data_IF_535129195320
#
_entry.id   IF_535129195320
#
_cell.length_a   1.000
_cell.length_b   1.000
_cell.length_c   1.000
_cell.angle_alpha   90.00
_cell.angle_beta   90.00
_cell.angle_gamma   90.00
#
_symmetry.space_group_name_H-M   'P 1'
#
loop_
_entity.id
_entity.type
_entity.pdbx_description
1 polymer ?
#
# COMPACT_ATOMS: atom_id res chain seq x y z
N UNK A 1 -48.01 -32.39 4.68
CA UNK A 1 -47.97 -31.88 6.14
C UNK A 1 -46.54 -32.41 6.61
N UNK A 2 -45.66 -31.79 7.75
CA UNK A 2 -44.79 -31.78 8.30
C UNK A 2 -44.83 -32.64 9.37
N UNK A 3 -43.63 -33.56 9.68
CA UNK A 3 -43.30 -33.57 11.37
C UNK A 3 -41.72 -33.58 11.36
N UNK A 4 -40.98 -32.67 11.78
CA UNK A 4 -39.47 -33.38 12.12
C UNK A 4 -39.68 -33.97 13.52
N UNK A 5 -38.65 -34.95 13.87
CA UNK A 5 -37.77 -35.17 15.23
C UNK A 5 -37.09 -36.26 15.16
N UNK A 6 -35.98 -35.49 15.79
CA UNK A 6 -34.68 -35.98 16.53
C UNK A 6 -34.65 -37.33 16.60
N UNK A 7 -32.90 -37.32 16.41
CA UNK A 7 -32.11 -38.42 16.84
C UNK A 7 -30.54 -37.71 16.28
N UNK A 8 -28.95 -37.91 16.92
CA UNK A 8 -28.77 -38.30 18.47
C UNK A 8 -28.30 -37.08 19.50
N UNK A 9 -28.44 -37.33 20.74
CA UNK A 9 -28.26 -38.25 21.79
C UNK A 9 -26.71 -38.29 22.08
N UNK A 10 -25.93 -37.47 22.72
CA UNK A 10 -24.85 -37.46 23.66
C UNK A 10 -23.38 -37.77 23.22
N UNK A 11 -22.28 -37.07 23.87
CA UNK A 11 -20.96 -37.34 24.04
C UNK A 11 -20.17 -37.67 25.76
N UNK A 12 -19.68 -38.32 25.89
CA UNK A 12 -18.54 -37.73 26.60
C UNK A 12 -17.31 -38.44 26.05
N UNK A 13 -16.42 -37.70 26.16
CA UNK A 13 -14.92 -38.04 26.48
C UNK A 13 -14.00 -39.53 26.56
N UNK A 14 -13.10 -39.66 25.77
CA UNK A 14 -11.61 -38.68 25.15
C UNK A 14 -11.28 -40.11 24.06
N UNK A 15 -9.81 -40.05 24.14
CA UNK A 15 -8.66 -39.82 25.27
C UNK A 15 -7.41 -39.77 24.36
N UNK A 16 -6.29 -39.03 24.66
CA UNK A 16 -5.14 -39.16 24.60
C UNK A 16 -4.01 -39.97 23.33
N UNK A 17 -3.73 -39.22 22.51
CA UNK A 17 -2.84 -39.01 21.54
C UNK A 17 -2.00 -39.68 20.58
N UNK A 18 -2.45 -39.13 18.83
CA UNK A 18 -0.90 -39.44 18.56
C UNK A 18 -0.21 -38.27 18.25
N UNK A 19 0.87 -37.57 18.37
CA UNK A 19 1.41 -36.82 17.36
C UNK A 19 1.96 -36.45 16.11
N UNK A 20 1.30 -36.32 15.34
CA UNK A 20 0.94 -36.38 13.75
C UNK A 20 2.16 -34.88 13.06
N UNK A 21 3.56 -34.85 13.48
CA UNK A 21 4.30 -33.71 13.26
C UNK A 21 3.65 -32.03 12.81
N UNK A 22 3.00 -31.39 13.33
CA UNK A 22 3.31 -30.06 13.27
C UNK A 22 4.95 -29.63 12.80
N UNK A 23 5.37 -29.76 12.08
CA UNK A 23 6.21 -29.60 11.22
C UNK A 23 6.12 -27.63 11.14
N UNK A 24 6.66 -26.87 11.52
CA UNK A 24 6.13 -25.23 11.55
C UNK A 24 5.60 -25.05 10.05
N UNK A 25 4.88 -25.21 10.19
CA UNK A 25 4.26 -24.00 8.45
C UNK A 25 5.34 -22.53 8.61
N UNK A 26 6.08 -22.51 8.12
CA UNK A 26 7.08 -21.11 7.86
C UNK A 26 5.99 -19.93 7.20
N UNK A 27 5.74 -19.47 8.36
CA UNK A 27 4.85 -18.52 7.52
C UNK A 27 5.03 -17.31 7.42
N UNK A 28 5.71 -17.27 5.78
CA UNK A 28 6.19 -16.65 5.10
C UNK A 28 5.59 -15.39 4.58
N UNK A 29 5.49 -14.00 5.58
CA UNK A 29 4.86 -12.75 5.73
C UNK A 29 6.27 -11.83 5.13
N UNK A 30 6.76 -12.64 4.42
CA UNK A 30 7.95 -11.54 3.21
C UNK A 30 6.53 -10.49 2.26
N UNK A 31 6.88 -9.48 2.14
CA UNK A 31 5.69 -8.37 1.62
C UNK A 31 5.41 -8.91 0.54
N UNK A 32 4.37 -9.48 0.20
CA UNK A 32 3.76 -9.65 -1.16
C UNK A 32 3.56 -8.45 -2.24
N UNK A 33 3.83 -6.89 -1.60
CA UNK A 33 4.10 -5.89 -2.10
C UNK A 33 5.51 -5.36 -2.11
N UNK A 34 5.60 -5.03 -3.44
CA UNK A 34 7.72 -4.66 -3.69
C UNK A 34 8.04 -3.05 -2.44
N UNK A 35 9.19 -3.54 -1.88
CA UNK A 35 9.13 -2.30 -1.18
C UNK A 35 9.60 -1.05 -2.01
N UNK A 36 9.40 -0.80 -2.67
CA UNK A 36 10.07 0.38 -3.92
C UNK A 36 8.28 0.97 -3.74
N UNK A 37 7.67 0.34 -4.28
CA UNK A 37 5.79 0.57 -3.67
C UNK A 37 5.75 1.09 -2.03
N UNK A 38 6.31 0.37 -1.40
CA UNK A 38 5.68 0.61 -0.04
C UNK A 38 6.61 2.60 0.22
N UNK A 39 8.00 2.20 -0.04
CA UNK A 39 8.44 3.67 -0.08
C UNK A 39 7.65 4.83 -0.69
N UNK A 40 7.11 4.50 -2.28
CA UNK A 40 6.11 5.62 -2.67
C UNK A 40 5.46 6.29 -1.84
N UNK A 41 4.26 4.93 -1.65
CA UNK A 41 3.35 5.29 -1.04
C UNK A 41 3.17 6.26 0.16
N UNK A 42 4.52 5.50 0.89
CA UNK A 42 4.66 6.34 2.17
C UNK A 42 4.87 7.54 2.20
N UNK A 43 6.47 7.96 1.13
CA UNK A 43 6.91 9.49 1.29
C UNK A 43 5.71 9.85 0.25
N UNK A 44 5.04 9.72 -0.54
CA UNK A 44 3.44 10.42 -1.09
C UNK A 44 2.74 10.78 -0.54
N UNK A 45 2.28 9.94 0.50
CA UNK A 45 1.40 10.47 2.10
C UNK A 45 1.70 11.16 2.63
N UNK A 46 3.25 11.20 3.00
CA UNK A 46 3.42 12.45 3.86
C UNK A 46 3.84 13.64 3.37
N UNK A 47 3.95 13.80 1.73
CA UNK A 47 4.13 14.77 0.76
C UNK A 47 2.59 15.18 0.77
N UNK A 48 1.74 14.73 0.42
CA UNK A 48 -0.02 15.26 0.11
C UNK A 48 -0.06 16.25 1.41
N UNK A 49 0.39 15.52 3.00
CA UNK A 49 0.16 16.58 4.17
C UNK A 49 1.28 17.79 4.23
N UNK A 50 2.10 17.69 4.12
CA UNK A 50 3.51 18.25 4.78
C UNK A 50 3.84 19.18 3.77
N UNK A 51 3.46 19.17 2.07
CA UNK A 51 3.91 20.38 1.39
C UNK A 51 2.58 21.40 1.10
N UNK A 52 1.27 20.81 1.33
CA UNK A 52 0.45 21.65 1.37
C UNK A 52 0.47 22.66 2.41
N UNK A 53 0.14 22.00 3.77
CA UNK A 53 0.53 22.83 5.13
C UNK A 53 1.53 23.34 5.22
N UNK A 54 3.42 23.10 5.08
CA UNK A 54 4.32 23.88 4.74
C UNK A 54 4.48 24.76 4.03
N UNK A 55 3.53 24.87 3.06
CA UNK A 55 3.70 25.99 1.85
C UNK A 55 2.41 26.99 2.40
N UNK A 56 1.46 26.60 3.35
CA UNK A 56 0.72 27.50 3.90
C UNK A 56 1.10 28.43 4.89
N UNK A 57 2.37 27.78 5.24
CA UNK A 57 2.87 28.71 6.82
C UNK A 57 4.05 29.08 6.53
N UNK A 58 4.88 28.77 5.01
CA UNK A 58 5.97 30.01 4.13
C UNK A 58 5.16 30.68 4.29
N UNK A 59 4.25 30.66 3.43
CA UNK A 59 3.25 31.97 2.68
C UNK A 59 2.88 33.11 3.12
N UNK A 60 2.34 33.00 4.96
CA UNK A 60 1.98 33.14 5.67
C UNK A 60 3.14 33.84 6.01
N UNK A 61 4.41 33.50 6.57
CA UNK A 61 5.35 34.00 7.07
C UNK A 61 5.87 35.13 6.48
N UNK A 62 5.97 34.91 4.99
CA UNK A 62 6.23 35.75 3.84
C UNK A 62 5.40 36.96 4.60
N UNK A 63 4.20 37.07 5.05
CA UNK A 63 3.75 38.53 5.80
C UNK A 63 2.01 38.31 4.47
N UNK A 64 1.74 37.29 3.59
CA UNK A 64 0.93 36.96 2.87
C UNK A 64 -0.62 36.77 4.19
N UNK A 65 -1.96 37.00 3.84
CA UNK A 65 -2.95 36.66 4.37
C UNK A 65 -3.37 35.46 4.49
N UNK A 66 -4.33 34.38 5.64
CA UNK A 66 -4.44 33.25 5.38
C UNK A 66 -5.27 33.00 4.29
N UNK A 67 -6.01 33.50 3.53
CA UNK A 67 -6.55 33.28 2.16
C UNK A 67 -5.85 33.40 1.26
N UNK A 68 -4.66 33.92 1.55
CA UNK A 68 -3.52 33.65 0.29
C UNK A 68 -2.92 32.36 0.57
N UNK A 69 -2.62 32.37 1.96
CA UNK A 69 -1.61 30.85 2.03
C UNK A 69 -2.44 30.04 1.76
N UNK A 70 -4.00 29.81 2.11
CA UNK A 70 -4.61 28.43 1.60
C UNK A 70 -5.29 28.45 0.31
N UNK A 71 -4.89 29.56 -0.97
CA UNK A 71 -4.94 29.16 -1.91
C UNK A 71 -3.77 28.97 -2.33
N UNK A 72 -2.29 29.28 -2.16
CA UNK A 72 -1.20 28.80 -2.21
C UNK A 72 -1.26 27.29 -2.29
N UNK A 73 -1.56 26.80 -0.97
CA UNK A 73 -1.86 25.75 -0.19
C UNK A 73 -2.62 24.34 -1.16
N UNK A 74 -3.56 25.11 -1.58
CA UNK A 74 -4.55 24.64 -3.06
C UNK A 74 -3.66 24.23 -4.08
N UNK A 75 -3.07 24.96 -4.68
CA UNK A 75 -2.53 24.94 -5.65
C UNK A 75 -0.93 23.72 -5.64
N UNK A 76 -0.37 24.10 -4.61
CA UNK A 76 0.29 23.28 -4.32
C UNK A 76 -0.26 21.53 -3.81
N UNK A 77 -1.42 21.35 -3.47
CA UNK A 77 -1.86 20.05 -3.84
C UNK A 77 -1.95 19.11 -4.63
N UNK A 78 -2.50 20.34 -6.06
CA UNK A 78 -2.42 19.90 -7.43
C UNK A 78 -0.63 19.22 -7.94
N UNK A 79 0.01 20.34 -7.40
CA UNK A 79 1.28 20.11 -7.77
C UNK A 79 1.99 18.86 -7.33
N UNK A 80 1.16 18.75 -6.25
CA UNK A 80 2.12 17.10 -5.89
C UNK A 80 0.69 15.96 -6.72
N UNK A 81 -0.21 16.08 -6.71
CA UNK A 81 -0.82 15.38 -7.54
C UNK A 81 -0.09 15.01 -9.12
N UNK A 82 0.28 16.34 -9.68
CA UNK A 82 1.35 16.30 -11.23
C UNK A 82 2.29 15.18 -10.87
N UNK A 83 3.06 15.54 -9.66
CA UNK A 83 4.25 14.80 -9.47
C UNK A 83 3.94 13.31 -9.07
N UNK A 84 3.04 13.00 -8.59
CA UNK A 84 2.44 11.54 -8.59
C UNK A 84 2.56 10.99 -10.15
N UNK A 85 1.70 11.50 -10.64
CA UNK A 85 1.57 11.07 -12.46
C UNK A 85 2.61 11.31 -12.94
N UNK A 86 3.72 11.97 -12.91
CA UNK A 86 5.34 11.96 -13.65
C UNK A 86 5.65 10.83 -12.91
N UNK A 87 5.84 10.73 -11.57
CA UNK A 87 6.80 9.75 -11.09
C UNK A 87 6.07 8.06 -11.60
N UNK A 88 4.52 7.52 -11.72
CA UNK A 88 4.61 6.82 -11.93
C UNK A 88 4.97 6.92 -13.20
N UNK A 89 4.75 7.65 -14.65
CA UNK A 89 5.04 7.49 -16.06
C UNK A 89 6.30 6.92 -16.01
N UNK A 90 7.48 7.60 -15.31
CA UNK A 90 8.85 7.29 -14.61
C UNK A 90 9.40 5.93 -14.47
N UNK A 91 7.93 5.68 -13.76
CA UNK A 91 8.19 3.75 -13.38
C UNK A 91 7.56 2.99 -14.47
N UNK A 92 6.86 3.35 -14.69
CA UNK A 92 5.84 2.55 -16.16
C UNK A 92 6.82 2.28 -17.38
N UNK A 93 8.46 3.54 -17.66
CA UNK A 93 9.05 3.77 -18.30
C UNK A 93 10.21 2.70 -18.03
N UNK A 94 10.77 2.40 -16.74
CA UNK A 94 11.72 1.65 -16.24
C UNK A 94 11.49 0.40 -16.51
N UNK A 95 10.16 -0.14 -16.07
CA UNK A 95 9.96 -1.40 -16.40
C UNK A 95 10.46 -1.26 -17.57
N UNK A 96 9.69 -0.77 -18.48
CA UNK A 96 9.44 -1.29 -19.56
C UNK A 96 10.94 -1.13 -20.79
N UNK A 97 11.46 -0.69 -20.26
CA UNK A 97 13.37 -0.76 -20.44
C UNK A 97 14.19 -2.12 -19.63
N UNK A 98 13.53 -2.32 -18.71
CA UNK A 98 14.34 -3.00 -18.07
C UNK A 98 13.51 -4.45 -18.94
N UNK A 99 12.54 -5.03 -19.25
CA UNK A 99 11.82 -5.79 -19.47
C UNK A 99 12.61 -6.46 -20.97
N UNK A 100 12.57 -5.03 -22.39
CA UNK A 100 13.51 -5.05 -23.18
C UNK A 100 14.64 -5.30 -23.10
N UNK A 101 15.49 -5.06 -22.28
CA UNK A 101 17.09 -5.39 -21.74
C UNK A 101 16.66 -7.25 -21.20
N UNK A 102 15.99 -6.82 -21.01
CA UNK A 102 15.82 -8.65 -20.29
C UNK A 102 15.81 -9.85 -21.06
N UNK A 103 14.73 -9.59 -22.43
CA UNK A 103 14.06 -10.00 -23.64
C UNK A 103 14.96 -10.31 -24.70
N UNK A 104 15.92 -9.05 -24.61
CA UNK A 104 17.35 -8.60 -25.60
C UNK A 104 18.25 -9.85 -24.98
N UNK A 105 18.53 -10.15 -24.18
CA UNK A 105 19.79 -10.82 -23.24
C UNK A 105 19.60 -12.36 -23.32
N UNK A 106 17.81 -12.76 -23.33
CA UNK A 106 17.40 -14.34 -23.70
C UNK A 106 17.22 -14.35 -25.29
N UNK A 107 17.67 -13.73 -26.27
CA UNK A 107 17.48 -14.05 -27.89
C UNK A 107 19.14 -14.10 -28.17
N UNK A 108 20.19 -13.86 -27.07
CA UNK A 108 21.49 -13.72 -27.87
C UNK A 108 22.27 -15.08 -26.94
#
# INVERSE_FOLDING_TARGET
>A
MATRRIAEKSSPQDVTTTSGSEKPSDSDVTPAVPTNVIMKLLGFSVAMVVVPIGMYFVTVDFGASATVGGIVAAIMANVVLFAYIFVAWKDDQAEREADAKQKAKKAQ
#
